data_IF_102439304987
#
_entry.id   IF_102439304987
#
_cell.length_a   1.000
_cell.length_b   1.000
_cell.length_c   1.000
_cell.angle_alpha   90.00
_cell.angle_beta   90.00
_cell.angle_gamma   90.00
#
_symmetry.space_group_name_H-M   'P 1'
#
loop_
_entity.id
_entity.type
_entity.pdbx_description
1 polymer ?
#
# COMPACT_ATOMS: atom_id res chain seq x y z
N UNK A 1 9.86 17.89 3.09
CA UNK A 1 8.78 19.00 2.25
C UNK A 1 8.35 20.01 3.54
N UNK A 2 8.39 21.30 3.03
CA UNK A 2 7.90 22.29 3.95
C UNK A 2 6.75 22.87 3.08
N UNK A 3 6.65 22.91 1.68
CA UNK A 3 5.63 23.32 1.24
C UNK A 3 5.10 22.60 0.09
N UNK A 4 3.98 23.10 -0.87
CA UNK A 4 2.95 22.18 -1.73
C UNK A 4 4.16 22.39 -2.87
N UNK A 5 4.37 21.29 -4.04
CA UNK A 5 4.68 21.47 -5.00
C UNK A 5 3.28 21.61 -6.39
N UNK A 6 4.35 22.58 -7.31
CA UNK A 6 3.78 22.82 -8.11
C UNK A 6 3.21 21.59 -9.02
N UNK A 7 4.07 20.35 -8.85
CA UNK A 7 3.38 19.53 -9.60
C UNK A 7 3.95 17.80 -8.99
N UNK A 8 3.29 17.35 -9.18
CA UNK A 8 3.57 15.71 -8.39
C UNK A 8 3.41 14.91 -9.58
N UNK A 9 4.01 13.49 -9.48
CA UNK A 9 3.80 12.35 -9.95
C UNK A 9 3.79 11.37 -8.85
N UNK A 10 2.32 10.39 -8.53
CA UNK A 10 2.54 10.02 -7.65
C UNK A 10 2.81 8.02 -8.33
N UNK A 11 3.17 7.62 -8.05
CA UNK A 11 3.90 5.89 -8.92
C UNK A 11 3.08 4.99 -7.79
N UNK A 12 1.96 4.28 -8.06
CA UNK A 12 1.41 3.46 -7.41
C UNK A 12 -0.01 4.05 -6.99
N UNK A 13 -1.26 3.13 -7.27
CA UNK A 13 -2.46 3.34 -7.41
C UNK A 13 -3.42 2.83 -6.24
N UNK A 14 -2.47 2.16 -5.19
CA UNK A 14 -3.01 1.56 -4.18
C UNK A 14 -3.87 2.68 -3.13
N UNK A 15 -3.94 2.50 -1.59
CA UNK A 15 -4.76 3.27 -0.72
C UNK A 15 -3.96 4.67 -0.61
N UNK A 16 -2.52 4.80 -0.32
CA UNK A 16 -1.35 5.31 0.49
C UNK A 16 -1.09 6.58 -1.40
N UNK A 17 -0.86 6.11 -2.47
CA UNK A 17 -1.22 6.75 -3.35
C UNK A 17 -2.40 7.82 -4.12
N UNK A 18 -3.17 7.11 -3.96
CA UNK A 18 -4.80 7.35 -3.98
C UNK A 18 -5.10 8.65 -2.81
N UNK A 19 -4.79 8.76 -1.47
CA UNK A 19 -5.02 9.43 -0.65
C UNK A 19 -4.30 10.66 -0.57
N UNK A 20 -2.57 10.62 -0.76
CA UNK A 20 -1.68 11.28 -1.50
C UNK A 20 -2.31 12.17 -2.53
N UNK A 21 -2.25 11.67 -3.51
CA UNK A 21 -2.68 12.27 -4.70
C UNK A 21 -4.07 13.22 -4.21
N UNK A 22 -5.48 12.56 -3.70
CA UNK A 22 -6.04 13.51 -3.23
C UNK A 22 -5.91 15.03 -2.61
N UNK A 23 -4.77 14.73 -1.75
CA UNK A 23 -3.85 15.68 -0.54
C UNK A 23 -3.77 16.82 -1.25
N UNK A 24 -2.47 16.04 -2.21
CA UNK A 24 -1.63 17.30 -3.03
C UNK A 24 -2.67 18.35 -4.11
N UNK A 25 -3.45 17.17 -4.81
CA UNK A 25 -4.67 17.99 -5.48
C UNK A 25 -5.15 19.17 -4.99
N UNK A 26 -5.77 18.75 -3.50
CA UNK A 26 -6.61 19.72 -2.85
C UNK A 26 -6.00 21.02 -2.46
N UNK A 27 -4.43 20.74 -2.32
CA UNK A 27 -4.24 21.59 -1.87
C UNK A 27 -2.82 22.45 -3.41
N UNK A 28 -3.76 22.36 -4.69
CA UNK A 28 -3.42 22.83 -5.88
C UNK A 28 -1.81 21.83 -7.17
N UNK A 29 -2.09 21.54 -6.71
CA UNK A 29 -1.01 20.54 -7.33
C UNK A 29 -1.81 19.78 -8.01
N UNK A 30 -0.52 20.09 -9.73
CA UNK A 30 -0.65 19.19 -10.32
C UNK A 30 -0.25 17.80 -10.34
N UNK A 31 -1.94 16.93 -10.08
CA UNK A 31 -1.06 15.36 -9.58
C UNK A 31 -1.39 14.35 -11.09
N UNK A 32 -0.62 13.77 -11.61
CA UNK A 32 -0.58 12.94 -12.36
C UNK A 32 -0.18 11.49 -11.85
N UNK A 33 -1.03 10.08 -11.59
CA UNK A 33 -1.14 9.01 -10.86
C UNK A 33 -0.61 7.86 -12.03
N UNK A 34 0.39 7.44 -11.97
CA UNK A 34 0.89 6.12 -12.90
C UNK A 34 0.90 4.68 -12.04
N UNK A 35 -0.10 4.22 -12.68
CA UNK A 35 -0.05 2.53 -12.35
C UNK A 35 -0.09 1.77 -13.27
N UNK A 36 0.85 0.55 -12.13
CA UNK A 36 1.13 -0.64 -13.34
C UNK A 36 -0.08 -1.17 -13.65
N UNK A 37 -0.95 -1.56 -12.70
CA UNK A 37 -2.09 -2.35 -13.14
C UNK A 37 -3.27 -1.76 -13.90
N UNK A 38 -3.76 -2.33 -14.38
CA UNK A 38 -5.35 -1.84 -15.51
C UNK A 38 -6.08 -1.04 -14.43
N UNK A 39 -6.10 -0.69 -12.79
CA UNK A 39 -7.28 -0.45 -12.89
C UNK A 39 -6.64 0.48 -11.28
N UNK A 40 -7.16 1.54 -10.70
CA UNK A 40 -6.74 2.62 -9.31
C UNK A 40 -7.32 1.32 -8.32
N UNK A 41 -6.84 1.20 -7.30
CA UNK A 41 -7.32 0.36 -5.97
C UNK A 41 -7.12 -0.80 -6.56
N UNK A 42 -6.35 -1.48 -7.32
CA UNK A 42 -7.00 -2.76 -7.43
C UNK A 42 -7.14 -3.99 -6.56
N UNK A 43 -6.94 -4.00 -5.94
CA UNK A 43 -7.42 -4.94 -4.57
C UNK A 43 -9.26 -4.46 -4.14
N UNK A 44 -9.63 -3.85 -4.50
CA UNK A 44 -11.10 -3.24 -4.74
C UNK A 44 -11.54 -3.64 -6.23
N UNK A 45 -13.43 -4.01 -5.58
CA UNK A 45 -14.45 -4.41 -6.59
C UNK A 45 -13.77 -3.48 -7.91
N UNK A 46 -13.76 -4.00 -9.16
CA UNK A 46 -14.13 -3.25 -10.67
C UNK A 46 -15.14 -2.06 -10.32
N UNK A 47 -16.18 -2.34 -10.34
CA UNK A 47 -16.91 -1.27 -10.20
C UNK A 47 -16.31 -0.10 -9.04
N UNK A 48 -15.89 -0.40 -8.38
CA UNK A 48 -15.57 0.78 -7.29
C UNK A 48 -14.28 1.29 -7.56
N UNK A 49 -13.17 0.71 -8.49
CA UNK A 49 -12.15 1.31 -8.79
C UNK A 49 -12.46 2.20 -10.16
N UNK A 50 -13.86 1.94 -10.94
CA UNK A 50 -14.26 2.62 -11.89
C UNK A 50 -14.72 4.06 -11.29
N UNK A 51 -15.60 3.98 -10.70
CA UNK A 51 -16.13 5.15 -9.75
C UNK A 51 -14.92 6.34 -9.47
N UNK A 52 -13.95 5.42 -9.11
CA UNK A 52 -13.07 6.59 -8.20
C UNK A 52 -12.37 7.29 -8.95
N UNK A 53 -11.85 6.42 -10.03
CA UNK A 53 -11.04 6.85 -11.24
C UNK A 53 -12.23 8.10 -12.17
N UNK A 54 -12.97 7.48 -12.26
CA UNK A 54 -14.17 9.04 -12.87
C UNK A 54 -13.83 10.12 -11.65
N UNK A 55 -14.29 9.77 -10.40
CA UNK A 55 -13.91 11.12 -9.43
C UNK A 55 -12.49 11.60 -9.47
N UNK A 56 -11.75 11.29 -9.57
CA UNK A 56 -10.43 11.21 -9.40
C UNK A 56 -9.81 12.20 -10.89
N UNK A 57 -10.56 12.03 -12.06
CA UNK A 57 -10.62 12.86 -13.42
C UNK A 57 -11.17 13.84 -12.93
N UNK A 58 -12.61 13.66 -12.80
CA UNK A 58 -13.09 15.31 -12.36
C UNK A 58 -12.89 16.16 -11.34
N UNK A 59 -11.73 15.77 -10.22
CA UNK A 59 -11.17 16.58 -9.40
C UNK A 59 -9.67 16.84 -10.01
N UNK A 60 -9.58 16.87 -11.71
CA UNK A 60 -8.44 17.17 -12.02
C UNK A 60 -7.06 16.20 -11.84
N UNK A 61 -7.07 15.35 -11.01
CA UNK A 61 -6.23 14.21 -11.24
C UNK A 61 -5.83 13.27 -12.34
N UNK A 62 -5.00 13.31 -13.22
CA UNK A 62 -4.37 12.50 -13.97
C UNK A 62 -4.29 11.27 -13.80
N UNK A 63 -4.85 10.22 -14.25
CA UNK A 63 -4.32 9.16 -14.10
C UNK A 63 -4.32 7.83 -14.64
N UNK A 64 -3.21 7.40 -15.26
CA UNK A 64 -2.69 6.21 -16.24
C UNK A 64 -2.13 4.94 -15.83
N UNK A 65 -3.23 4.46 -15.70
CA UNK A 65 -3.41 2.70 -15.25
C UNK A 65 -2.81 2.16 -16.56
N UNK A 66 -2.25 0.99 -15.88
CA UNK A 66 -1.61 -0.17 -17.30
C UNK A 66 -0.14 0.38 -18.01
N UNK A 67 0.03 1.08 -16.97
CA UNK A 67 1.78 1.96 -17.69
C UNK A 67 2.34 1.56 -16.28
N UNK A 68 3.69 1.14 -17.17
CA UNK A 68 4.59 0.31 -16.33
C UNK A 68 5.46 1.94 -16.17
N UNK A 69 6.56 2.21 -14.81
CA UNK A 69 7.65 3.17 -14.26
C UNK A 69 8.50 2.30 -15.05
N UNK A 70 9.57 2.65 -16.12
CA UNK A 70 11.02 2.38 -16.84
C UNK A 70 11.91 3.19 -16.03
N UNK A 71 12.00 4.06 -15.53
CA UNK A 71 13.58 5.01 -15.41
C UNK A 71 12.81 6.19 -14.58
N UNK A 72 13.24 5.96 -13.03
CA UNK A 72 13.41 7.66 -12.34
C UNK A 72 14.41 8.43 -12.24
N UNK A 73 14.84 9.81 -12.75
CA UNK A 73 16.04 10.59 -12.43
C UNK A 73 15.93 11.51 -11.82
N UNK A 74 16.39 11.88 -11.22
CA UNK A 74 16.35 13.53 -10.00
C UNK A 74 17.21 14.54 -11.00
N UNK A 75 16.80 15.13 -11.62
CA UNK A 75 17.30 16.02 -12.52
C UNK A 75 16.85 17.39 -11.79
N UNK A 76 18.64 18.41 -10.84
CA UNK A 76 18.50 19.49 -10.25
C UNK A 76 17.19 19.66 -8.96
N UNK A 77 16.32 19.85 -9.20
CA UNK A 77 14.97 20.44 -8.05
C UNK A 77 13.60 19.17 -8.26
N UNK A 78 14.10 18.85 -9.48
CA UNK A 78 12.55 18.05 -10.32
C UNK A 78 12.79 16.96 -10.33
N UNK A 79 12.08 15.73 -11.17
CA UNK A 79 11.95 14.28 -11.24
C UNK A 79 11.35 13.83 -12.62
N UNK A 80 11.96 13.35 -13.11
CA UNK A 80 11.84 12.87 -14.46
C UNK A 80 11.78 11.52 -14.46
N UNK A 81 10.38 10.87 -14.85
CA UNK A 81 10.30 9.58 -14.93
C UNK A 81 9.69 9.49 -16.20
N UNK A 82 10.45 8.01 -16.54
CA UNK A 82 10.45 7.24 -18.36
C UNK A 82 9.42 5.90 -17.80
N UNK A 83 8.11 6.17 -18.63
CA UNK A 83 7.29 5.65 -18.47
C UNK A 83 7.16 4.67 -20.11
N UNK A 84 5.97 3.87 -19.54
CA UNK A 84 5.98 2.80 -20.89
C UNK A 84 4.46 2.37 -21.03
N UNK A 85 3.26 2.57 -21.75
CA UNK A 85 2.76 1.63 -21.98
C UNK A 85 2.15 1.10 -23.00
N UNK A 86 1.83 -0.46 -23.66
CA UNK A 86 1.72 -0.65 -24.65
C UNK A 86 2.39 -0.79 -26.00
N UNK A 87 4.13 -0.88 -25.06
CA UNK A 87 5.38 -0.31 -25.73
C UNK A 87 5.84 0.69 -26.74
N UNK A 88 5.17 1.69 -26.47
CA UNK A 88 5.04 3.42 -26.07
C UNK A 88 5.83 3.94 -25.09
N UNK A 89 6.90 4.43 -25.46
CA UNK A 89 7.54 5.36 -24.27
C UNK A 89 7.06 6.69 -23.99
N UNK A 90 6.64 7.20 -23.17
CA UNK A 90 6.38 8.73 -22.80
C UNK A 90 7.88 9.17 -21.47
N UNK A 91 7.87 10.94 -21.71
CA UNK A 91 8.42 10.87 -20.60
C UNK A 91 7.99 11.74 -19.67
N UNK A 92 7.33 11.80 -18.54
CA UNK A 92 6.95 12.71 -17.37
C UNK A 92 7.66 13.54 -16.34
N UNK A 93 7.35 15.13 -16.50
CA UNK A 93 7.75 15.82 -15.61
C UNK A 93 7.42 16.50 -14.36
N UNK A 94 8.06 16.51 -13.00
CA UNK A 94 7.47 17.36 -11.95
C UNK A 94 8.30 17.81 -11.04
N UNK A 95 7.83 18.29 -10.20
CA UNK A 95 8.90 18.80 -9.05
C UNK A 95 9.23 18.22 -8.23
N UNK A 96 8.22 16.83 -7.88
CA UNK A 96 8.50 15.61 -7.03
C UNK A 96 7.57 14.79 -7.30
N UNK A 97 8.39 13.36 -6.97
CA UNK A 97 7.77 12.12 -7.05
C UNK A 97 7.08 11.38 -5.73
N UNK A 98 6.10 10.65 -5.60
CA UNK A 98 5.62 9.86 -4.54
C UNK A 98 6.04 8.60 -4.60
N UNK A 99 6.72 7.80 -4.45
CA UNK A 99 6.37 6.35 -4.57
C UNK A 99 6.05 5.61 -3.85
N UNK A 100 4.81 4.81 -3.84
CA UNK A 100 3.67 4.39 -3.17
C UNK A 100 3.27 3.31 -3.71
N UNK A 101 4.36 2.12 -3.80
CA UNK A 101 3.98 0.75 -4.79
C UNK A 101 3.67 -0.53 -3.91
N UNK A 102 4.11 0.01 -2.66
CA UNK A 102 4.36 -1.08 -1.64
C UNK A 102 4.77 -0.78 -0.57
N UNK A 103 4.76 -1.99 0.41
CA UNK A 103 5.51 -1.77 1.48
C UNK A 103 6.41 -3.01 1.66
N UNK A 104 7.53 -3.22 2.43
CA UNK A 104 8.53 -4.00 3.18
C UNK A 104 8.46 -4.18 4.57
N UNK A 105 8.23 -6.05 4.93
CA UNK A 105 8.41 -5.59 6.52
C UNK A 105 10.15 -5.49 6.87
N UNK A 106 10.19 -4.63 7.88
CA UNK A 106 11.67 -4.30 8.77
C UNK A 106 11.77 -5.73 9.95
N UNK A 107 12.12 -6.72 8.68
CA UNK A 107 13.03 -7.70 9.74
C UNK A 107 13.98 -8.16 9.39
N UNK A 108 14.72 -7.52 7.95
CA UNK A 108 16.62 -7.73 8.24
C UNK A 108 16.90 -7.40 9.03
N UNK A 109 18.12 -8.01 9.18
CA UNK A 109 19.41 -8.25 10.17
C UNK A 109 19.14 -8.03 11.71
N UNK A 110 18.01 -8.63 11.59
CA UNK A 110 17.40 -8.62 13.38
C UNK A 110 17.97 -9.93 14.02
N UNK A 111 19.12 -10.62 13.49
CA UNK A 111 19.18 -11.59 14.29
C UNK A 111 17.93 -12.90 14.17
N UNK A 112 16.98 -13.06 13.66
CA UNK A 112 15.79 -13.97 13.21
C UNK A 112 16.14 -15.14 13.11
N UNK A 113 17.40 -15.19 12.24
CA UNK A 113 17.55 -16.67 11.47
C UNK A 113 18.22 -17.41 11.98
N UNK A 114 19.49 -16.57 13.03
CA UNK A 114 20.39 -17.14 14.96
C UNK A 114 19.70 -17.63 15.41
N UNK A 115 18.38 -17.06 15.96
CA UNK A 115 17.83 -17.69 16.92
C UNK A 115 15.91 -19.05 16.21
N UNK A 116 16.43 -19.22 14.98
CA UNK A 116 15.46 -20.03 14.21
C UNK A 116 14.17 -19.87 14.27
N UNK A 117 13.52 -18.30 13.70
CA UNK A 117 12.28 -17.38 13.32
C UNK A 117 12.28 -17.69 11.64
N UNK A 118 11.73 -18.50 11.24
CA UNK A 118 11.48 -18.46 9.92
C UNK A 118 10.69 -17.13 9.20
N UNK A 119 11.20 -17.04 7.86
CA UNK A 119 10.64 -15.81 7.51
C UNK A 119 10.94 -16.10 6.02
N UNK A 120 9.65 -15.73 4.78
CA UNK A 120 9.35 -15.68 3.82
C UNK A 120 9.78 -14.50 3.05
N UNK A 121 10.10 -14.20 2.07
CA UNK A 121 10.70 -12.64 1.12
C UNK A 121 10.47 -11.62 2.11
N UNK A 122 11.53 -11.80 3.65
CA UNK A 122 11.15 -11.19 4.78
C UNK A 122 10.04 -10.97 5.87
N UNK A 123 8.45 -11.61 5.31
CA UNK A 123 7.82 -11.49 5.85
C UNK A 123 7.99 -13.21 7.52
N UNK A 124 7.83 -12.26 8.45
CA UNK A 124 7.67 -13.30 9.61
C UNK A 124 6.54 -14.50 9.35
N UNK A 125 7.24 -15.61 9.42
CA UNK A 125 5.80 -16.85 9.45
C UNK A 125 5.25 -17.17 10.61
N UNK A 126 3.79 -16.84 10.86
CA UNK A 126 2.77 -17.06 11.86
C UNK A 126 1.75 -18.15 11.71
N UNK A 127 1.45 -18.56 13.15
CA UNK A 127 0.40 -19.68 13.19
C UNK A 127 -0.46 -18.84 13.51
N UNK A 128 -1.85 -19.24 13.40
CA UNK A 128 -3.02 -18.53 13.75
C UNK A 128 -3.30 -17.75 15.39
N UNK A 129 -2.60 -18.25 16.40
CA UNK A 129 -2.00 -17.45 17.92
C UNK A 129 -1.12 -17.03 17.87
N UNK A 130 -0.65 -15.60 16.14
CA UNK A 130 0.34 -15.10 15.53
C UNK A 130 2.12 -15.70 16.27
N UNK A 131 2.18 -17.08 16.33
CA UNK A 131 3.16 -17.35 17.10
C UNK A 131 4.00 -17.84 16.28
N UNK A 132 5.74 -17.68 15.94
CA UNK A 132 6.58 -17.85 15.12
C UNK A 132 6.99 -19.21 15.02
N UNK A 133 7.86 -19.79 14.12
CA UNK A 133 8.72 -20.77 14.25
C UNK A 133 9.27 -20.93 15.77
N UNK A 134 9.28 -20.34 16.84
CA UNK A 134 10.20 -20.37 17.88
C UNK A 134 8.87 -20.12 19.04
N UNK A 135 8.97 -21.23 19.97
CA UNK A 135 7.57 -21.14 20.23
C UNK A 135 7.26 -19.61 21.31
N UNK A 136 8.51 -19.36 21.88
CA UNK A 136 7.91 -17.95 23.11
C UNK A 136 8.43 -16.66 22.03
N UNK A 137 8.50 -17.03 20.95
CA UNK A 137 8.28 -15.46 19.84
C UNK A 137 7.31 -15.76 19.29
N UNK A 138 6.41 -14.32 19.36
CA UNK A 138 5.26 -13.86 18.62
C UNK A 138 5.95 -12.49 17.26
N UNK A 139 4.79 -12.85 16.81
CA UNK A 139 5.02 -11.77 15.17
C UNK A 139 3.62 -10.54 15.62
N UNK A 140 3.10 -9.95 15.32
CA UNK A 140 2.12 -9.28 14.60
C UNK A 140 2.25 -7.89 13.79
N UNK A 141 1.47 -7.57 12.91
CA UNK A 141 1.53 -6.22 11.71
C UNK A 141 1.97 -6.99 11.00
N UNK A 142 2.42 -5.50 9.93
CA UNK A 142 3.24 -5.44 8.76
C UNK A 142 4.16 -6.60 8.33
N UNK A 143 4.68 -6.56 9.93
CA UNK A 143 5.94 -7.84 9.40
C UNK A 143 5.52 -8.94 9.20
N UNK A 144 4.31 -9.78 9.30
CA UNK A 144 3.84 -11.11 9.62
C UNK A 144 3.23 -11.11 7.87
N UNK A 145 2.79 -9.98 7.03
CA UNK A 145 2.60 -9.72 5.45
C UNK A 145 1.16 -10.59 5.72
N UNK A 146 0.53 -10.58 6.48
CA UNK A 146 -1.45 -10.73 6.40
C UNK A 146 -2.07 -9.83 5.84
N UNK A 147 -1.66 -8.73 6.46
CA UNK A 147 -2.93 -7.84 5.62
C UNK A 147 -2.15 -6.24 6.78
N UNK A 148 -1.48 -5.26 5.70
CA UNK A 148 -0.78 -4.31 6.43
C UNK A 148 -1.78 -3.48 6.48
N UNK A 149 -2.96 -3.31 7.82
CA UNK A 149 -3.70 -2.54 7.88
C UNK A 149 -3.37 -2.57 9.65
N UNK A 150 -3.69 -0.86 10.47
CA UNK A 150 -3.33 -1.09 11.95
C UNK A 150 -4.36 -1.59 12.49
N UNK A 151 -5.81 -1.66 12.71
CA UNK A 151 -6.72 -2.86 12.86
C UNK A 151 -6.50 -3.93 13.25
N UNK A 152 -5.60 -4.60 12.39
CA UNK A 152 -5.21 -5.73 11.87
C UNK A 152 -4.15 -6.33 13.11
N UNK A 153 -3.13 -5.07 12.55
CA UNK A 153 -1.97 -5.24 13.56
C UNK A 153 -2.40 -4.87 15.20
N UNK A 154 -3.48 -4.74 15.66
CA UNK A 154 -4.12 -4.47 16.45
C UNK A 154 -5.13 -5.58 17.49
N UNK A 155 -5.93 -6.28 16.34
CA UNK A 155 -6.41 -7.04 16.33
C UNK A 155 -5.74 -9.10 16.55
N UNK A 156 -4.65 -8.86 15.59
CA UNK A 156 -3.44 -9.59 15.90
C UNK A 156 -2.77 -9.66 17.31
N UNK A 157 -2.83 -8.17 17.83
CA UNK A 157 -1.84 -8.02 18.77
C UNK A 157 -2.58 -8.77 20.36
N UNK A 158 -4.11 -8.56 20.19
CA UNK A 158 -5.12 -9.48 21.14
C UNK A 158 -5.01 -10.62 21.50
N UNK A 159 -5.08 -11.33 20.22
CA UNK A 159 -4.66 -12.82 19.70
C UNK A 159 -3.65 -13.47 20.28
N UNK A 160 -2.31 -13.15 20.17
CA UNK A 160 -0.65 -12.87 20.74
C UNK A 160 -1.34 -13.15 22.14
N UNK A 161 -1.08 -11.73 22.90
CA UNK A 161 -1.41 -11.40 24.41
C UNK A 161 -1.96 -12.30 24.77
N UNK A 162 -3.21 -12.92 24.47
CA UNK A 162 -4.42 -13.89 25.00
C UNK A 162 -3.19 -15.37 24.94
N UNK A 163 -2.93 -15.26 23.75
CA UNK A 163 -1.83 -17.26 23.37
C UNK A 163 -0.76 -16.85 24.79
N UNK A 164 -0.13 -15.90 24.62
CA UNK A 164 0.94 -15.75 25.87
C UNK A 164 0.41 -15.48 27.38
N UNK A 165 -0.38 -15.49 27.38
CA UNK A 165 -1.19 -16.15 29.01
C UNK A 165 -1.96 -16.96 28.75
N UNK A 166 -2.19 -17.32 28.17
CA UNK A 166 -2.60 -19.04 28.33
C UNK A 166 -4.26 -19.35 27.88
N UNK A 167 -4.69 -17.83 27.74
CA UNK A 167 -5.93 -17.96 26.96
C UNK A 167 -6.49 -18.61 26.14
N UNK A 168 -7.84 -19.11 25.95
CA UNK A 168 -8.11 -19.32 24.66
C UNK A 168 -8.57 -18.47 23.87
N UNK A 169 -8.00 -18.67 22.52
CA UNK A 169 -7.57 -16.94 21.34
C UNK A 169 -9.05 -17.43 19.94
N UNK A 170 -9.50 -16.78 19.58
CA UNK A 170 -10.17 -16.63 18.52
C UNK A 170 -8.97 -16.38 16.92
N UNK A 171 -9.07 -17.54 15.97
CA UNK A 171 -8.50 -17.48 15.16
C UNK A 171 -8.90 -15.90 14.02
N UNK A 172 -8.23 -14.89 13.76
CA UNK A 172 -8.99 -13.98 12.76
C UNK A 172 -9.15 -14.37 11.32
N UNK A 173 -9.88 -14.03 10.74
CA UNK A 173 -10.55 -13.70 9.60
C UNK A 173 -10.31 -12.44 8.69
N UNK A 174 -9.08 -13.07 8.32
CA UNK A 174 -8.35 -11.79 6.95
C UNK A 174 -9.08 -11.05 5.92
N UNK A 175 -10.11 -12.06 5.45
CA UNK A 175 -10.86 -12.11 4.29
C UNK A 175 -11.92 -11.12 4.61
N UNK A 176 -12.56 -11.15 6.10
CA UNK A 176 -13.62 -10.07 6.90
C UNK A 176 -12.97 -8.75 7.38
N UNK A 177 -11.86 -8.84 7.43
CA UNK A 177 -10.98 -7.40 7.81
C UNK A 177 -11.29 -6.19 7.07
N UNK A 178 -11.87 -5.10 7.45
CA UNK A 178 -12.76 -4.32 6.26
C UNK A 178 -11.28 -3.69 6.19
N UNK A 179 -11.39 -2.86 5.34
CA UNK A 179 -10.31 -2.07 4.63
C UNK A 179 -10.96 -0.56 3.67
N UNK A 180 -10.40 0.62 4.27
CA UNK A 180 -10.42 1.70 4.18
C UNK A 180 -9.46 2.66 3.05
N UNK A 181 -9.78 3.65 1.96
CA UNK A 181 -9.35 4.54 1.00
C UNK A 181 -9.74 5.54 1.89
N UNK A 182 -8.98 6.48 2.35
CA UNK A 182 -9.30 8.07 2.64
C UNK A 182 -9.64 9.54 1.94
N UNK A 183 -9.79 9.02 0.66
CA UNK A 183 -9.62 10.03 -0.71
C UNK A 183 -11.05 10.63 -0.91
N UNK A 184 -11.21 11.15 -1.58
CA UNK A 184 -12.84 11.79 -1.78
C UNK A 184 -13.31 11.15 -3.44
N UNK A 185 -14.41 10.55 -3.30
CA UNK A 185 -15.00 10.51 -2.24
C UNK A 185 -14.17 8.72 -1.31
N UNK A 186 -14.69 8.79 -0.06
CA UNK A 186 -13.89 7.32 0.64
C UNK A 186 -14.39 6.06 0.03
N UNK A 187 -13.48 5.54 0.04
CA UNK A 187 -13.96 3.90 -0.02
C UNK A 187 -13.82 2.95 1.10
N UNK A 188 -14.86 2.19 1.27
CA UNK A 188 -14.71 1.12 2.42
C UNK A 188 -15.04 -0.13 1.58
N UNK A 189 -14.87 -1.29 2.34
CA UNK A 189 -14.85 -2.34 1.64
C UNK A 189 -14.90 -3.63 2.61
N UNK A 190 -15.06 -4.64 2.31
CA UNK A 190 -14.86 -5.73 3.22
C UNK A 190 -15.06 -7.31 2.61
N UNK A 191 -14.99 -8.23 2.72
CA UNK A 191 -14.74 -9.42 2.41
C UNK A 191 -14.54 -9.94 0.76
N UNK A 192 -15.22 -10.97 -0.01
CA UNK A 192 -14.90 -11.29 -1.20
C UNK A 192 -15.44 -9.95 -2.17
N UNK A 193 -14.69 -10.14 -3.28
CA UNK A 193 -15.40 -9.25 -4.46
C UNK A 193 -16.33 -9.83 -5.31
N UNK A 194 -17.16 -9.30 -6.11
CA UNK A 194 -17.84 -9.99 -7.25
C UNK A 194 -16.80 -10.84 -8.18
#
# INVERSE_FOLDING_TARGET
MTDVPASMIVVGAGAIGMEFAHVFRSYGAQVTVVEMLPRVLPLEDEEVSQEVAKQFGRNGIKVKTGTKVEKVETEGEGVTLTISQNGQTEVLKADKALIAIGVTPNSENMGLETIGVKTERGFIQINEQMQTSVPNIYAIGDVTGKLALAHVASAQALVAAEAIAGHETRPLNYINMPRCTYCYPEVGSVGLTE
#
